data_IF_864400123838
#
_entry.id   IF_864400123838
#
_cell.length_a   1.000
_cell.length_b   1.000
_cell.length_c   1.000
_cell.angle_alpha   90.00
_cell.angle_beta   90.00
_cell.angle_gamma   90.00
#
_symmetry.space_group_name_H-M   'P 1'
#
loop_
_entity.id
_entity.type
_entity.pdbx_description
1 polymer ?
#
# COMPACT_ATOMS: atom_id res chain seq x y z
N UNK A 1 15.15 -1.47 13.88
CA UNK A 1 16.42 -0.84 14.03
C UNK A 1 17.60 -1.74 14.20
N UNK A 2 16.91 -3.15 15.17
CA UNK A 2 17.39 -3.93 15.86
C UNK A 2 18.36 -5.08 14.21
N UNK A 3 17.81 -4.91 13.01
CA UNK A 3 18.48 -5.55 11.98
C UNK A 3 20.00 -4.34 11.60
N UNK A 4 19.54 -3.74 11.06
CA UNK A 4 20.72 -2.94 11.04
C UNK A 4 21.68 -2.79 12.13
N UNK A 5 21.66 -2.70 13.43
CA UNK A 5 22.62 -2.97 14.35
C UNK A 5 23.33 -4.40 14.06
N UNK A 6 22.71 -5.52 14.26
CA UNK A 6 22.90 -6.89 13.44
C UNK A 6 24.19 -6.83 12.68
N UNK A 7 23.57 -6.61 11.25
CA UNK A 7 24.36 -6.00 10.19
C UNK A 7 25.73 -5.68 10.80
N UNK A 8 25.48 -4.40 11.35
CA UNK A 8 26.93 -3.79 11.41
C UNK A 8 27.94 -4.45 12.41
N UNK A 9 26.81 -5.11 13.34
CA UNK A 9 28.21 -6.31 14.33
C UNK A 9 29.02 -7.40 13.23
N UNK A 10 28.05 -8.43 12.27
CA UNK A 10 28.68 -9.04 11.24
C UNK A 10 29.74 -8.25 10.69
N UNK A 11 29.33 -7.28 9.91
CA UNK A 11 30.58 -6.78 8.57
C UNK A 11 31.37 -6.17 9.47
N UNK A 12 31.56 -5.87 10.86
CA UNK A 12 32.48 -5.68 11.62
C UNK A 12 33.87 -6.15 11.65
N UNK A 13 33.08 -7.94 11.82
CA UNK A 13 33.83 -8.88 11.91
C UNK A 13 34.73 -9.27 10.70
N UNK A 14 34.13 -9.03 9.43
CA UNK A 14 34.99 -9.32 8.35
C UNK A 14 35.48 -8.63 7.58
N UNK A 15 35.72 -7.21 8.10
CA UNK A 15 36.15 -6.16 7.70
C UNK A 15 35.32 -5.71 5.84
N UNK A 16 34.09 -5.78 5.78
CA UNK A 16 33.42 -5.79 5.14
C UNK A 16 32.96 -4.19 4.80
N UNK A 17 32.00 -3.49 3.63
CA UNK A 17 31.62 -2.78 3.35
C UNK A 17 30.04 -2.73 3.82
N UNK A 18 29.43 -1.47 4.75
CA UNK A 18 28.04 -1.79 4.83
C UNK A 18 27.18 -0.81 3.73
N UNK A 19 25.79 -0.82 2.88
CA UNK A 19 25.49 0.16 2.74
C UNK A 19 23.93 0.03 3.21
N UNK A 20 23.77 1.18 3.77
CA UNK A 20 21.80 1.44 4.05
C UNK A 20 21.55 1.56 2.80
N UNK A 21 20.08 0.87 2.58
CA UNK A 21 19.44 1.00 1.91
C UNK A 21 17.61 1.50 2.63
N UNK A 22 17.37 2.44 1.34
CA UNK A 22 16.17 2.99 1.94
C UNK A 22 14.72 2.22 1.81
N UNK A 23 13.88 2.07 2.47
CA UNK A 23 12.78 1.19 2.68
C UNK A 23 12.02 0.92 1.43
N UNK A 24 11.44 2.52 0.61
CA UNK A 24 10.42 2.37 0.08
C UNK A 24 11.57 2.44 -1.51
N UNK A 25 12.72 2.32 -1.37
CA UNK A 25 13.51 2.48 -2.64
C UNK A 25 13.91 1.00 -3.21
N UNK A 26 14.35 0.12 -2.19
CA UNK A 26 14.12 -1.41 -1.89
C UNK A 26 12.66 -2.01 -2.22
N UNK A 27 11.83 -1.18 -2.13
CA UNK A 27 10.30 -1.75 -2.59
C UNK A 27 9.80 -1.52 -4.23
N UNK A 28 10.94 -0.54 -4.56
CA UNK A 28 10.47 -0.14 -6.13
C UNK A 28 11.39 -0.55 -6.95
N UNK A 29 12.46 -1.25 -6.52
CA UNK A 29 13.46 -1.73 -7.31
C UNK A 29 13.25 -3.41 -7.50
N UNK A 30 12.12 -4.08 -6.51
CA UNK A 30 11.77 -5.06 -6.59
C UNK A 30 10.89 -5.60 -7.60
N UNK A 31 10.45 -4.61 -8.84
CA UNK A 31 9.79 -4.73 -9.84
C UNK A 31 10.82 -4.91 -10.89
N UNK A 32 12.10 -4.35 -10.57
CA UNK A 32 13.16 -4.39 -11.71
C UNK A 32 13.82 -6.43 -11.23
N UNK A 33 14.10 -6.80 -10.56
CA UNK A 33 14.22 -7.83 -9.75
C UNK A 33 13.61 -8.78 -10.48
N UNK A 34 12.02 -8.86 -10.41
CA UNK A 34 10.91 -9.56 -11.09
C UNK A 34 11.27 -9.37 -12.84
N UNK A 35 10.93 -8.13 -13.08
CA UNK A 35 11.30 -7.92 -14.70
C UNK A 35 12.72 -7.47 -15.23
N UNK A 36 13.69 -7.76 -15.28
CA UNK A 36 15.12 -7.56 -15.73
C UNK A 36 15.12 -6.23 -17.02
N UNK A 37 14.06 -6.94 -17.56
CA UNK A 37 14.18 -5.59 -19.13
C UNK A 37 14.08 -4.57 -18.84
N UNK A 38 13.10 -3.90 -17.36
CA UNK A 38 12.53 -3.00 -17.09
C UNK A 38 13.67 -2.01 -16.62
N UNK A 39 14.03 -1.19 -17.39
CA UNK A 39 14.70 0.25 -17.54
C UNK A 39 13.82 1.66 -16.39
N UNK A 40 14.70 2.40 -16.25
CA UNK A 40 14.73 3.73 -15.71
C UNK A 40 14.17 3.75 -17.02
N UNK A 41 13.18 4.83 -17.36
CA UNK A 41 12.04 5.87 -16.23
C UNK A 41 10.71 4.60 -16.17
N UNK A 42 10.35 4.71 -14.84
CA UNK A 42 9.36 3.79 -14.64
C UNK A 42 8.38 4.15 -13.77
N UNK A 43 6.99 4.08 -13.80
CA UNK A 43 6.49 4.59 -12.56
C UNK A 43 5.89 3.14 -11.47
N UNK A 44 6.26 3.41 -10.42
CA UNK A 44 5.64 2.83 -9.31
C UNK A 44 4.38 2.86 -8.50
N UNK A 45 3.60 1.98 -8.27
CA UNK A 45 2.41 2.52 -7.22
C UNK A 45 2.98 1.53 -5.98
N UNK A 46 3.35 1.99 -5.01
CA UNK A 46 3.55 1.46 -3.76
C UNK A 46 2.19 1.67 -2.88
N UNK A 47 1.82 0.09 -2.75
CA UNK A 47 0.44 0.04 -2.05
C UNK A 47 0.85 -1.45 -1.11
N UNK A 48 1.02 -0.85 0.23
CA UNK A 48 0.87 -1.36 1.30
C UNK A 48 -0.17 -1.12 2.32
N UNK A 49 0.04 -1.61 3.72
CA UNK A 49 -0.64 -1.82 5.08
C UNK A 49 -0.55 -0.05 5.28
N UNK A 50 0.28 0.70 5.41
CA UNK A 50 0.37 1.95 5.47
C UNK A 50 0.92 3.10 4.76
N UNK A 51 1.30 2.66 3.30
CA UNK A 51 2.04 3.17 2.49
C UNK A 51 0.60 3.02 1.23
N UNK A 52 0.50 4.34 0.53
CA UNK A 52 -0.14 4.21 -0.76
C UNK A 52 0.88 5.17 -1.65
N UNK A 53 1.55 5.10 -2.49
CA UNK A 53 2.50 5.96 -2.83
C UNK A 53 2.69 5.68 -4.07
N UNK A 54 2.51 6.61 -5.00
CA UNK A 54 2.44 7.01 -6.45
C UNK A 54 4.27 7.60 -7.11
N UNK A 55 5.27 6.92 -7.18
CA UNK A 55 6.28 7.37 -7.55
C UNK A 55 7.09 7.10 -8.88
N UNK A 56 7.37 8.20 -9.78
CA UNK A 56 8.71 7.90 -10.90
C UNK A 56 9.77 7.64 -10.59
N UNK A 57 10.19 6.50 -11.12
CA UNK A 57 11.52 6.21 -10.56
C UNK A 57 12.27 7.22 -12.12
N UNK A 58 13.31 7.63 -12.02
CA UNK A 58 14.18 8.18 -13.06
C UNK A 58 15.29 7.70 -13.36
N UNK A 59 15.88 7.14 -12.07
CA UNK A 59 17.13 7.08 -11.81
C UNK A 59 17.54 6.18 -10.26
N UNK A 60 18.51 5.03 -9.98
CA UNK A 60 18.86 4.50 -8.36
C UNK A 60 18.90 6.27 -7.86
N UNK A 61 18.63 6.31 -6.59
CA UNK A 61 18.40 7.60 -5.95
C UNK A 61 17.42 8.26 -6.52
N UNK A 62 16.92 8.62 -7.44
CA UNK A 62 16.57 9.47 -8.21
C UNK A 62 14.63 9.16 -8.10
N UNK A 63 14.15 9.38 -7.52
CA UNK A 63 12.77 9.28 -7.41
C UNK A 63 11.81 10.86 -7.13
N UNK A 64 10.71 10.66 -7.86
CA UNK A 64 9.92 11.96 -7.58
C UNK A 64 8.41 11.82 -7.56
N UNK A 65 8.48 11.79 -5.99
CA UNK A 65 6.49 11.33 -6.02
C UNK A 65 5.84 12.23 -6.50
N UNK A 66 4.74 11.22 -7.21
CA UNK A 66 3.87 11.94 -8.05
C UNK A 66 2.30 11.70 -6.95
N UNK A 67 2.51 11.56 -5.90
CA UNK A 67 1.46 11.53 -4.78
C UNK A 67 1.56 10.93 -4.03
N UNK A 68 0.45 11.09 -3.01
CA UNK A 68 0.65 9.90 -1.58
C UNK A 68 -0.64 9.89 -1.13
N UNK A 69 -1.46 9.31 0.35
CA UNK A 69 -2.81 9.04 0.31
C UNK A 69 -2.51 11.01 1.26
N UNK A 70 -3.62 11.30 1.47
CA UNK A 70 -3.58 12.31 2.29
C UNK A 70 -4.36 12.47 3.94
N UNK A 71 -4.73 11.13 3.29
CA UNK A 71 -5.15 10.15 5.38
C UNK A 71 -5.15 9.61 5.32
N UNK A 72 -5.81 8.32 5.50
CA UNK A 72 -5.62 6.75 5.70
C UNK A 72 -4.70 5.55 4.30
N UNK A 73 -4.12 5.27 4.74
CA UNK A 73 -3.84 4.58 3.83
C UNK A 73 -4.74 3.39 3.36
N UNK A 74 -5.03 2.45 2.02
CA UNK A 74 -5.57 1.85 1.80
C UNK A 74 -6.03 0.24 2.55
N UNK A 75 -4.95 -0.14 3.25
CA UNK A 75 -4.74 -0.82 3.76
C UNK A 75 -5.51 -1.28 5.23
N UNK A 76 -5.48 -0.02 5.76
CA UNK A 76 -6.37 0.25 7.02
C UNK A 76 -7.56 0.73 6.60
N UNK A 77 -8.20 0.81 5.87
CA UNK A 77 -9.44 1.42 5.24
C UNK A 77 -9.84 -0.53 4.80
N UNK A 78 -9.11 -1.10 4.74
CA UNK A 78 -9.33 -2.53 4.49
C UNK A 78 -9.47 -3.41 5.90
N UNK A 79 -9.42 -3.43 7.01
CA UNK A 79 -8.48 -3.50 7.67
C UNK A 79 -9.76 -3.18 9.00
N UNK A 80 -10.58 -1.98 8.91
CA UNK A 80 -11.65 -1.39 9.57
C UNK A 80 -12.62 -2.35 9.20
N UNK A 81 -12.68 -1.88 7.66
CA UNK A 81 -14.18 -2.85 7.13
C UNK A 81 -14.40 -4.43 7.38
N UNK A 82 -13.08 -4.75 7.55
CA UNK A 82 -12.75 -6.14 7.72
C UNK A 82 -13.80 -6.48 9.23
N UNK A 83 -12.91 -5.60 10.20
CA UNK A 83 -13.77 -5.77 11.36
C UNK A 83 -15.29 -5.48 11.80
N UNK A 84 -15.78 -4.35 10.52
CA UNK A 84 -16.74 -3.98 11.26
C UNK A 84 -18.20 -4.91 10.49
N UNK A 85 -17.64 -5.63 9.67
CA UNK A 85 -18.11 -6.97 9.15
C UNK A 85 -17.88 -7.98 9.43
N UNK A 86 -16.85 -8.52 11.04
CA UNK A 86 -16.87 -9.10 11.87
C UNK A 86 -16.25 -10.37 11.26
N UNK A 87 -15.46 -10.27 10.29
CA UNK A 87 -14.85 -11.27 9.62
C UNK A 87 -13.46 -11.35 10.45
N UNK A 88 -13.29 -12.86 9.83
CA UNK A 88 -11.48 -14.28 10.53
C UNK A 88 -10.64 -12.90 9.83
N UNK A 89 -10.03 -12.05 10.30
CA UNK A 89 -8.54 -11.17 9.86
C UNK A 89 -7.00 -12.15 10.38
N UNK A 90 -7.21 -13.08 10.61
CA UNK A 90 -5.66 -14.19 11.19
C UNK A 90 -4.92 -13.63 9.87
N UNK A 91 -5.90 -13.80 8.62
CA UNK A 91 -4.69 -13.46 7.32
C UNK A 91 -4.63 -12.06 6.90
N UNK A 92 -5.14 -11.38 7.34
CA UNK A 92 -5.02 -9.46 7.46
C UNK A 92 -6.86 -9.43 6.91
N UNK A 93 -6.88 -9.10 7.21
CA UNK A 93 -8.32 -7.93 6.17
C UNK A 93 -8.33 -7.41 4.93
N UNK A 94 -7.24 -7.14 4.30
CA UNK A 94 -7.07 -7.42 3.31
C UNK A 94 -7.95 -8.15 2.35
N UNK A 95 -7.15 -9.72 2.73
CA UNK A 95 -6.99 -11.24 2.50
C UNK A 95 -8.88 -11.50 2.81
N UNK A 96 -9.15 -11.25 3.99
CA UNK A 96 -10.41 -11.50 4.62
C UNK A 96 -11.75 -10.99 3.38
N UNK A 97 -12.00 -9.80 3.41
CA UNK A 97 -12.37 -8.73 2.21
C UNK A 97 -11.97 -9.51 0.52
N UNK A 98 -11.34 -9.79 0.50
CA UNK A 98 -11.22 -10.14 -0.96
C UNK A 98 -11.51 -11.78 -1.32
N UNK A 99 -11.54 -12.64 -0.12
CA UNK A 99 -12.68 -13.57 -0.01
C UNK A 99 -13.78 -13.78 -0.09
N UNK A 100 -14.67 -12.48 0.37
CA UNK A 100 -15.85 -12.34 0.55
C UNK A 100 -16.17 -11.68 -0.33
N UNK A 101 -15.45 -11.07 -1.11
CA UNK A 101 -16.12 -10.35 -2.28
C UNK A 101 -16.12 -11.03 -3.39
N UNK A 102 -15.70 -12.49 -3.68
CA UNK A 102 -16.03 -13.35 -4.57
C UNK A 102 -17.15 -14.39 -4.77
N UNK A 103 -17.60 -13.59 -3.47
CA UNK A 103 -19.17 -14.24 -3.38
C UNK A 103 -20.37 -13.36 -3.43
N UNK A 104 -19.50 -11.87 -3.58
CA UNK A 104 -20.56 -10.97 -3.16
C UNK A 104 -20.96 -10.18 -4.57
N UNK A 105 -22.03 -9.52 -5.07
CA UNK A 105 -22.48 -8.57 -6.08
C UNK A 105 -21.97 -7.35 -6.07
N UNK A 106 -20.98 -6.87 -7.14
CA UNK A 106 -19.83 -6.02 -7.19
C UNK A 106 -21.05 -4.67 -8.36
N UNK A 107 -22.36 -4.90 -8.08
CA UNK A 107 -23.54 -4.05 -8.48
C UNK A 107 -23.75 -3.39 -7.31
N UNK A 108 -24.13 -4.41 -6.02
CA UNK A 108 -24.86 -4.05 -4.94
C UNK A 108 -25.08 -2.95 -4.59
N UNK A 109 -24.16 -1.90 -4.49
CA UNK A 109 -23.42 -0.68 -3.55
C UNK A 109 -22.69 -0.02 -4.28
N UNK A 110 -23.09 1.32 -5.26
CA UNK A 110 -22.12 1.96 -5.88
C UNK A 110 -21.46 3.04 -4.59
N UNK A 111 -19.97 2.84 -4.57
CA UNK A 111 -19.25 4.00 -3.97
C UNK A 111 -18.32 4.80 -4.67
N UNK A 112 -18.45 6.23 -4.52
CA UNK A 112 -18.12 7.15 -5.18
C UNK A 112 -16.63 7.41 -4.55
N UNK A 113 -15.50 7.21 -5.74
CA UNK A 113 -14.19 7.44 -5.88
C UNK A 113 -14.08 8.93 -5.44
N UNK A 114 -13.51 8.87 -4.59
CA UNK A 114 -12.31 10.43 -4.20
C UNK A 114 -11.39 10.61 -4.24
N UNK A 115 -11.31 11.78 -4.36
CA UNK A 115 -9.99 12.90 -5.31
C UNK A 115 -10.40 12.61 -6.94
N UNK A 116 -11.31 12.03 -7.11
CA UNK A 116 -11.76 11.81 -8.41
C UNK A 116 -11.85 13.01 -9.59
N UNK A 117 -11.94 14.55 -9.18
CA UNK A 117 -11.95 15.40 -9.61
C UNK A 117 -10.48 16.36 -8.85
N UNK A 118 -10.11 15.75 -8.61
CA UNK A 118 -8.53 16.18 -8.11
C UNK A 118 -7.55 16.77 -9.90
N UNK A 119 -6.98 17.19 -10.03
CA UNK A 119 -5.92 17.45 -10.94
C UNK A 119 -4.24 16.79 -10.03
N UNK A 120 -4.01 16.26 -9.24
CA UNK A 120 -2.86 16.05 -8.54
C UNK A 120 -3.16 14.02 -8.75
N UNK A 121 -2.16 13.59 -8.04
CA UNK A 121 -2.23 12.34 -8.07
C UNK A 121 -2.31 11.68 -6.45
N UNK A 122 -2.97 12.40 -5.88
CA UNK A 122 -3.17 12.15 -4.38
C UNK A 122 -4.44 10.93 -4.00
N UNK A 123 -4.30 10.37 -2.95
CA UNK A 123 -5.08 9.53 -2.47
C UNK A 123 -6.18 9.64 -1.59
N UNK A 124 -7.38 9.21 -1.24
CA UNK A 124 -8.02 9.06 -0.21
C UNK A 124 -9.22 8.20 -0.07
N UNK A 125 -8.74 7.55 1.15
CA UNK A 125 -9.18 6.22 1.60
C UNK A 125 -10.72 6.79 3.21
N UNK A 126 -10.62 8.01 3.14
CA UNK A 126 -11.24 8.08 4.89
C UNK A 126 -12.67 8.08 3.94
N UNK A 127 -12.59 8.86 2.79
CA UNK A 127 -14.26 8.78 2.07
C UNK A 127 -14.81 7.81 2.18
N UNK A 128 -14.03 6.96 1.55
CA UNK A 128 -14.56 5.22 0.76
C UNK A 128 -14.92 4.43 2.55
N UNK A 129 -14.15 4.68 3.40
CA UNK A 129 -14.37 3.85 4.74
C UNK A 129 -15.57 4.43 5.49
N UNK A 130 -15.84 6.22 4.95
CA UNK A 130 -17.57 6.51 5.92
C UNK A 130 -18.45 5.76 5.03
N UNK A 131 -18.55 5.81 3.49
CA UNK A 131 -19.13 5.43 2.62
C UNK A 131 -19.40 4.14 3.15
N UNK A 132 -18.69 2.68 3.29
CA UNK A 132 -18.82 1.73 3.79
C UNK A 132 -19.21 1.44 4.62
N UNK A 133 -19.03 2.38 5.71
CA UNK A 133 -19.68 1.96 7.30
C UNK A 133 -21.50 2.39 7.15
N UNK A 134 -21.68 3.40 6.38
CA UNK A 134 -23.13 3.54 6.24
C UNK A 134 -23.66 2.76 5.53
N UNK A 135 -23.03 1.79 4.65
CA UNK A 135 -23.38 0.68 3.85
C UNK A 135 -24.24 -0.36 4.66
N UNK A 136 -22.95 -0.40 5.46
CA UNK A 136 -23.23 -1.99 6.29
C UNK A 136 -24.42 -1.84 7.56
N UNK A 137 -24.50 -0.22 7.70
CA UNK A 137 -25.62 0.11 8.92
C UNK A 137 -27.12 0.12 8.41
N UNK A 138 -26.99 0.63 6.66
CA UNK A 138 -28.15 1.21 6.37
C UNK A 138 -29.15 -0.25 5.92
N UNK A 139 -27.66 -1.32 5.70
CA UNK A 139 -28.48 -3.06 5.63
C UNK A 139 -28.88 -3.72 6.58
N UNK A 140 -28.33 -3.00 7.97
CA UNK A 140 -28.50 -3.86 9.25
C UNK A 140 -27.55 -5.10 8.85
N UNK A 141 -26.47 -5.19 8.42
CA UNK A 141 -24.94 -6.08 8.56
C UNK A 141 -24.26 -6.50 9.37
#
# INVERSE_FOLDING_TARGET
MFGARKAQKLVGSFSLPIIGIHHMEAHALVARLVERKLQFLFLTLLISGRHSLLVLARDLGNYVQLGTTIDDAIGEAYDKTARWLGLDMRKGGGSALEQLAREGNSQSIKFSVSMKQHKDCNFSYAGLKTQVKLAIEAKNM
#
